data_IF_292850759332
#
_entry.id   IF_292850759332
#
_cell.length_a   1.000
_cell.length_b   1.000
_cell.length_c   1.000
_cell.angle_alpha   90.00
_cell.angle_beta   90.00
_cell.angle_gamma   90.00
#
_symmetry.space_group_name_H-M   'P 1'
#
loop_
_entity.id
_entity.type
_entity.pdbx_description
1 polymer ?
#
# COMPACT_ATOMS: atom_id res chain seq x y z
N UNK A 1 0.98 23.11 0.15
CA UNK A 1 -0.22 22.62 -0.52
C UNK A 1 -0.39 21.22 -1.40
N UNK A 2 -1.73 20.68 -1.18
CA UNK A 2 -1.65 19.45 -1.63
C UNK A 2 -2.38 19.77 -3.32
N UNK A 3 -2.08 19.13 -4.03
CA UNK A 3 -2.75 18.86 -5.88
C UNK A 3 -2.91 18.04 -6.15
N UNK A 4 -3.42 16.72 -5.48
CA UNK A 4 -3.64 15.41 -6.27
C UNK A 4 -4.98 14.94 -6.86
N UNK A 5 -6.19 16.07 -6.42
CA UNK A 5 -6.97 15.73 -6.99
C UNK A 5 -7.36 16.30 -8.43
N UNK A 6 -7.24 15.72 -9.75
CA UNK A 6 -7.15 15.76 -10.99
C UNK A 6 -8.63 17.00 -11.09
N UNK A 7 -9.48 16.88 -10.81
CA UNK A 7 -10.72 17.26 -11.13
C UNK A 7 -10.22 19.04 -10.39
N UNK A 8 -9.63 19.34 -9.34
CA UNK A 8 -8.93 20.61 -8.39
C UNK A 8 -8.31 21.11 -9.54
N UNK A 9 -7.14 20.67 -9.99
CA UNK A 9 -6.25 21.03 -10.89
C UNK A 9 -7.18 21.70 -12.03
N UNK A 10 -7.93 20.81 -12.60
CA UNK A 10 -8.67 21.34 -13.76
C UNK A 10 -9.68 22.51 -13.67
N UNK A 11 -10.41 22.41 -12.48
CA UNK A 11 -10.97 23.44 -11.84
C UNK A 11 -10.25 25.00 -11.67
N UNK A 12 -9.62 24.78 -11.49
CA UNK A 12 -8.49 25.79 -10.63
C UNK A 12 -7.33 26.46 -12.14
N UNK A 13 -7.31 25.43 -13.69
CA UNK A 13 -6.69 25.42 -14.33
C UNK A 13 -5.13 26.10 -13.84
N UNK A 14 -4.57 24.82 -12.62
CA UNK A 14 -3.66 25.34 -12.30
C UNK A 14 -2.06 24.98 -13.10
N UNK A 15 -1.22 25.52 -13.53
CA UNK A 15 0.00 25.19 -14.73
C UNK A 15 1.52 25.38 -13.71
N UNK A 16 2.27 24.57 -14.06
CA UNK A 16 3.31 24.64 -13.88
C UNK A 16 4.54 25.73 -13.93
N UNK A 17 4.87 26.64 -12.86
CA UNK A 17 5.34 28.04 -12.83
C UNK A 17 4.05 28.91 -12.23
N UNK A 18 2.97 28.73 -12.38
CA UNK A 18 1.87 29.73 -11.77
C UNK A 18 2.03 30.13 -10.23
N UNK A 19 1.83 31.96 -10.37
CA UNK A 19 1.23 32.20 -8.63
C UNK A 19 -0.19 31.86 -7.94
N UNK A 20 0.02 31.54 -7.27
CA UNK A 20 -1.15 30.99 -6.44
C UNK A 20 -1.44 31.91 -5.15
N UNK A 21 -2.84 31.62 -4.74
CA UNK A 21 -3.29 31.93 -3.16
C UNK A 21 -3.51 30.82 -2.98
N UNK A 22 -3.12 30.89 -1.44
CA UNK A 22 -2.97 29.44 -0.50
C UNK A 22 -3.88 30.18 0.94
N UNK A 23 -4.85 29.49 1.44
CA UNK A 23 -5.35 29.21 2.61
C UNK A 23 -4.83 28.27 3.36
N UNK A 24 -5.05 28.68 4.65
CA UNK A 24 -5.37 27.30 5.99
C UNK A 24 -6.73 26.91 5.68
N UNK A 25 -6.78 25.44 5.15
CA UNK A 25 -8.28 24.88 5.43
C UNK A 25 -8.27 24.44 6.96
N UNK A 26 -8.95 24.67 7.94
CA UNK A 26 -8.92 24.08 9.36
C UNK A 26 -7.82 24.05 9.71
N UNK A 27 -7.38 25.10 10.07
CA UNK A 27 -5.65 24.78 10.87
C UNK A 27 -4.78 23.84 10.70
N UNK A 28 -4.75 22.78 9.49
CA UNK A 28 -3.91 21.83 9.22
C UNK A 28 -3.25 21.74 8.53
N UNK A 29 -3.76 21.97 6.87
CA UNK A 29 -3.89 21.97 5.59
C UNK A 29 -3.44 22.82 4.53
N UNK A 30 -2.94 23.81 4.23
CA UNK A 30 -2.56 24.46 3.23
C UNK A 30 -3.26 24.32 1.81
N UNK A 31 -4.68 24.66 1.31
CA UNK A 31 -4.83 24.36 -0.21
C UNK A 31 -5.10 25.95 -1.02
N UNK A 32 -4.64 25.47 -2.08
CA UNK A 32 -4.80 25.96 -3.25
C UNK A 32 -5.87 27.29 -3.48
N UNK A 33 -6.22 28.27 -3.51
CA UNK A 33 -7.66 28.96 -3.76
C UNK A 33 -8.01 29.34 -4.92
N UNK A 34 -7.09 29.84 -5.67
CA UNK A 34 -7.05 30.46 -7.10
C UNK A 34 -5.65 30.86 -7.40
N UNK A 35 -5.81 30.75 -8.65
CA UNK A 35 -4.32 31.04 -10.00
C UNK A 35 -4.25 32.65 -10.02
N UNK A 36 -3.46 33.35 -9.50
CA UNK A 36 -3.14 35.16 -9.86
C UNK A 36 -2.39 34.68 -11.27
N UNK A 37 -3.85 34.83 -12.27
CA UNK A 37 -3.38 34.72 -14.02
C UNK A 37 -2.46 36.02 -14.25
N UNK A 38 -2.80 37.43 -13.99
CA UNK A 38 -1.88 38.20 -14.04
C UNK A 38 0.07 37.53 -14.24
N UNK A 39 0.30 36.73 -13.24
CA UNK A 39 1.46 36.34 -13.04
C UNK A 39 1.78 35.29 -13.80
N UNK A 40 0.86 34.90 -14.23
CA UNK A 40 1.74 33.38 -15.64
C UNK A 40 2.48 33.73 -16.33
N UNK A 41 3.09 32.72 -16.24
CA UNK A 41 4.29 32.84 -17.49
C UNK A 41 3.87 32.37 -18.93
N UNK A 42 4.58 33.40 -19.76
CA UNK A 42 3.37 32.67 -21.05
C UNK A 42 4.30 31.33 -21.79
N UNK A 43 3.62 30.54 -21.71
CA UNK A 43 4.10 29.78 -23.16
C UNK A 43 4.27 28.66 -21.53
N UNK A 44 3.36 28.22 -20.53
CA UNK A 44 2.71 27.49 -19.47
C UNK A 44 1.57 26.60 -20.18
N UNK A 45 1.51 25.31 -19.89
CA UNK A 45 0.75 24.32 -20.77
C UNK A 45 -0.15 23.82 -19.41
N UNK A 46 -1.25 23.49 -19.65
CA UNK A 46 -1.81 22.37 -18.61
C UNK A 46 -1.29 21.62 -18.53
N UNK A 47 -1.58 20.65 -16.81
CA UNK A 47 -1.04 19.93 -16.19
C UNK A 47 -1.96 18.67 -16.77
N UNK A 48 -1.05 17.47 -17.40
CA UNK A 48 -2.00 16.76 -17.53
C UNK A 48 -0.88 15.18 -16.43
N UNK A 49 -1.90 14.61 -15.75
CA UNK A 49 -1.33 13.54 -15.01
C UNK A 49 -0.99 12.63 -16.24
N UNK A 50 0.11 11.74 -15.20
CA UNK A 50 1.08 10.69 -16.73
C UNK A 50 -0.46 9.58 -16.33
N UNK A 51 -0.16 8.80 -17.58
CA UNK A 51 -0.46 7.83 -17.74
C UNK A 51 0.16 6.11 -17.58
N UNK A 52 1.23 6.57 -17.45
CA UNK A 52 2.36 5.87 -16.92
C UNK A 52 3.07 5.73 -15.92
N UNK A 53 3.13 5.37 -14.64
CA UNK A 53 3.58 5.24 -13.73
C UNK A 53 5.16 5.26 -13.84
N UNK A 54 5.93 6.75 -13.11
CA UNK A 54 7.08 7.05 -13.16
C UNK A 54 8.66 6.53 -13.28
N UNK A 55 8.05 5.15 -12.17
CA UNK A 55 8.68 4.37 -11.00
C UNK A 55 9.04 3.15 -12.09
N UNK A 56 7.58 1.96 -12.54
CA UNK A 56 7.39 1.17 -12.67
C UNK A 56 7.20 0.66 -14.38
N UNK A 57 6.41 2.19 -15.22
CA UNK A 57 6.12 1.79 -16.07
C UNK A 57 4.44 1.39 -16.48
N UNK A 58 3.58 0.94 -15.24
CA UNK A 58 2.34 0.62 -15.25
C UNK A 58 1.19 1.44 -15.75
N UNK A 59 0.57 1.24 -15.96
CA UNK A 59 -0.73 1.94 -16.09
C UNK A 59 -0.95 2.57 -15.13
N UNK A 60 -1.81 4.10 -14.96
CA UNK A 60 -2.10 4.86 -14.08
C UNK A 60 -3.32 5.02 -13.77
N UNK A 61 -4.34 4.52 -13.39
CA UNK A 61 -5.91 4.66 -13.14
C UNK A 61 -6.36 5.65 -12.00
N UNK A 62 -7.57 5.43 -12.05
CA UNK A 62 -8.55 6.28 -10.88
C UNK A 62 -9.69 5.31 -10.95
N UNK A 63 -9.68 4.73 -9.59
CA UNK A 63 -11.17 4.84 -8.83
C UNK A 63 -12.40 5.00 -10.05
N UNK A 64 -13.34 4.29 -10.11
CA UNK A 64 -14.71 4.93 -10.83
C UNK A 64 -15.58 5.93 -10.11
N UNK A 65 -15.38 6.74 -10.73
CA UNK A 65 -16.08 8.41 -10.23
C UNK A 65 -14.84 9.10 -8.93
N UNK A 66 -13.38 8.51 -8.90
CA UNK A 66 -12.50 8.55 -8.02
C UNK A 66 -11.59 10.26 -8.50
N UNK A 67 -11.22 10.73 -7.87
CA UNK A 67 -10.89 11.78 -8.37
C UNK A 67 -8.90 11.66 -7.99
N UNK A 68 -8.59 10.78 -7.44
CA UNK A 68 -6.80 10.13 -6.93
C UNK A 68 -6.47 9.31 -8.35
N UNK A 69 -5.64 9.42 -8.48
CA UNK A 69 -4.97 8.59 -9.45
C UNK A 69 -3.68 8.01 -8.94
N UNK A 70 -3.76 6.51 -8.94
CA UNK A 70 -2.76 5.40 -8.63
C UNK A 70 -2.25 4.63 -9.66
N UNK A 71 -0.83 4.46 -9.49
CA UNK A 71 -0.28 3.19 -10.51
C UNK A 71 -0.97 1.76 -10.23
N UNK A 72 -1.35 1.10 -11.42
CA UNK A 72 -1.91 -0.23 -11.42
C UNK A 72 -0.96 -1.40 -10.89
N UNK A 73 0.64 -1.06 -10.72
CA UNK A 73 1.44 -1.97 -10.65
C UNK A 73 1.67 -2.26 -9.40
N UNK A 74 0.70 -2.42 -8.14
CA UNK A 74 0.74 -2.84 -7.18
C UNK A 74 2.03 -3.11 -6.57
N UNK A 75 1.96 -4.62 -6.18
CA UNK A 75 3.41 -5.29 -5.60
C UNK A 75 4.47 -5.00 -6.76
N UNK A 76 4.28 -4.59 -8.33
CA UNK A 76 5.54 -4.91 -8.91
C UNK A 76 5.89 -3.70 -8.96
N UNK A 77 5.18 -2.40 -8.36
CA UNK A 77 5.91 -1.14 -8.50
C UNK A 77 7.06 -1.22 -7.28
N UNK A 78 8.12 -0.84 -7.62
CA UNK A 78 9.23 -0.99 -6.26
C UNK A 78 8.68 0.16 -5.48
N UNK A 79 8.22 1.44 -5.16
CA UNK A 79 7.38 2.37 -4.62
C UNK A 79 6.36 1.82 -4.23
N UNK A 80 5.48 1.15 -4.23
CA UNK A 80 4.63 0.31 -3.93
C UNK A 80 4.93 -0.67 -2.73
N UNK A 81 5.56 -1.24 -3.29
CA UNK A 81 6.35 -2.83 -3.08
C UNK A 81 6.62 -2.40 -1.34
N UNK A 82 8.00 -0.94 -1.43
CA UNK A 82 7.92 -0.75 -0.21
C UNK A 82 7.23 0.12 1.18
N UNK A 83 6.22 0.40 0.64
CA UNK A 83 4.83 0.83 1.55
C UNK A 83 4.17 -0.48 1.92
N UNK A 84 3.91 -1.62 0.85
CA UNK A 84 3.51 -2.32 1.62
C UNK A 84 4.10 -3.33 2.51
N UNK A 85 5.22 -3.70 2.08
CA UNK A 85 6.41 -4.37 3.05
C UNK A 85 6.00 -3.41 4.52
N UNK A 86 6.39 -1.94 4.70
CA UNK A 86 6.09 -1.54 5.86
C UNK A 86 5.23 -1.37 6.65
N UNK A 87 3.79 -1.85 5.86
CA UNK A 87 2.28 -1.76 6.16
C UNK A 87 2.28 -3.35 6.43
N UNK A 88 3.09 -4.17 5.76
CA UNK A 88 2.91 -5.35 6.23
C UNK A 88 4.18 -5.78 7.53
N UNK A 89 4.73 -5.37 7.43
CA UNK A 89 5.88 -5.01 9.27
C UNK A 89 5.47 -4.37 10.32
N UNK A 90 4.06 -3.82 10.28
CA UNK A 90 3.87 -2.78 10.97
C UNK A 90 3.45 -3.30 12.33
N UNK A 91 3.44 -3.23 13.73
CA UNK A 91 3.12 -3.52 14.52
C UNK A 91 1.76 -3.91 14.88
N UNK A 92 0.58 -3.10 14.09
CA UNK A 92 -0.82 -3.64 13.78
C UNK A 92 -1.29 -4.52 12.90
N UNK A 93 -0.26 -5.07 11.97
CA UNK A 93 -0.10 -6.13 10.64
C UNK A 93 0.88 -7.56 11.62
N UNK A 94 1.81 -8.26 11.03
CA UNK A 94 2.45 -8.75 11.59
C UNK A 94 3.69 -8.64 12.43
N UNK A 95 3.79 -6.89 12.75
CA UNK A 95 4.55 -6.82 14.11
C UNK A 95 6.21 -7.37 14.01
N UNK A 96 6.50 -6.93 13.13
CA UNK A 96 8.15 -7.66 12.53
C UNK A 96 9.08 -6.39 13.16
N UNK A 97 9.29 -6.59 14.12
CA UNK A 97 10.57 -5.45 14.68
C UNK A 97 11.91 -5.63 14.70
N UNK A 98 12.60 -4.41 14.16
CA UNK A 98 14.14 -4.21 13.68
C UNK A 98 13.76 -3.70 11.93
N UNK A 99 12.51 -4.11 11.23
CA UNK A 99 12.24 -4.05 10.17
C UNK A 99 11.84 -2.73 9.57
N UNK A 100 13.13 -1.66 9.75
CA UNK A 100 12.62 -0.29 9.48
C UNK A 100 12.49 0.05 7.89
N UNK A 101 12.18 1.59 8.12
CA UNK A 101 11.82 2.32 6.51
C UNK A 101 13.38 2.15 5.73
N UNK A 102 14.29 2.22 6.26
CA UNK A 102 15.61 2.50 5.50
C UNK A 102 15.96 0.74 5.32
N UNK A 103 15.77 -0.41 6.02
CA UNK A 103 16.05 -1.60 5.83
C UNK A 103 15.09 -2.05 4.58
N UNK A 104 14.05 -1.92 4.88
CA UNK A 104 12.83 -2.17 3.50
C UNK A 104 13.26 -1.55 2.72
N UNK A 105 13.66 -0.41 2.03
CA UNK A 105 14.51 0.31 0.83
C UNK A 105 15.63 -0.63 0.52
N UNK A 106 16.76 -0.99 1.46
CA UNK A 106 17.80 -1.60 1.01
C UNK A 106 17.47 -2.82 0.60
N UNK A 107 16.38 -3.78 1.25
CA UNK A 107 16.20 -4.76 0.35
C UNK A 107 15.70 -4.65 -0.48
N UNK A 108 14.69 -3.52 -1.14
CA UNK A 108 13.68 -3.75 -2.50
C UNK A 108 14.75 -3.36 -3.32
N UNK A 109 15.41 -2.42 -2.94
CA UNK A 109 16.69 -1.44 -4.18
C UNK A 109 17.30 -2.66 -4.86
N UNK A 110 17.96 -3.75 -3.94
CA UNK A 110 18.77 -4.18 -4.35
C UNK A 110 18.44 -5.97 -5.05
N UNK A 111 17.06 -5.37 -4.97
CA UNK A 111 15.88 -6.94 -5.52
C UNK A 111 16.31 -8.16 -4.66
N UNK A 112 16.29 -8.20 -3.54
CA UNK A 112 16.10 -9.03 -2.45
C UNK A 112 14.66 -9.43 -1.65
N UNK A 113 14.13 -8.82 -1.75
CA UNK A 113 12.81 -8.80 -1.58
C UNK A 113 11.87 -8.25 -3.10
N UNK A 114 11.51 -9.11 -3.06
CA UNK A 114 10.14 -8.48 -4.61
C UNK A 114 9.04 -8.37 -4.24
N UNK A 115 8.56 -9.41 -3.11
CA UNK A 115 7.11 -10.00 -2.35
C UNK A 115 7.60 -9.74 -0.45
N UNK A 116 5.91 -9.64 0.04
CA UNK A 116 6.43 -9.25 2.07
C UNK A 116 6.76 -11.00 1.95
N UNK A 117 6.65 -12.03 1.11
CA UNK A 117 6.70 -13.32 1.36
C UNK A 117 8.54 -13.46 1.67
N UNK A 118 8.96 -12.85 0.82
CA UNK A 118 10.61 -12.75 0.77
C UNK A 118 11.16 -12.87 1.72
N UNK A 119 10.74 -12.19 3.03
CA UNK A 119 11.58 -11.75 3.79
C UNK A 119 11.86 -13.16 4.72
N UNK A 120 11.17 -14.14 5.10
CA UNK A 120 10.97 -15.35 5.34
C UNK A 120 11.89 -16.41 4.85
N UNK A 121 12.90 -16.15 3.49
CA UNK A 121 13.25 -16.50 2.93
C UNK A 121 15.05 -16.33 3.44
N UNK A 122 15.12 -14.96 3.33
CA UNK A 122 16.23 -14.59 4.22
C UNK A 122 17.23 -15.09 5.62
N UNK A 123 18.28 -15.18 5.50
CA UNK A 123 19.24 -15.51 6.35
C UNK A 123 19.57 -14.39 7.09
N UNK A 124 20.70 -15.15 8.51
CA UNK A 124 21.12 -13.65 9.10
C UNK A 124 22.14 -13.06 8.63
N UNK A 125 23.27 -14.10 7.83
CA UNK A 125 24.38 -13.57 7.30
C UNK A 125 23.57 -12.39 5.95
N UNK A 126 22.62 -12.71 5.21
CA UNK A 126 22.09 -11.59 4.03
C UNK A 126 21.60 -10.40 4.65
N UNK A 127 20.88 -10.42 5.64
CA UNK A 127 20.44 -9.38 6.60
C UNK A 127 21.72 -8.78 7.23
N UNK A 128 23.01 -9.23 7.77
CA UNK A 128 23.73 -8.25 8.15
C UNK A 128 24.80 -7.97 7.39
N UNK A 129 24.91 -8.61 6.45
CA UNK A 129 25.48 -7.80 4.78
C UNK A 129 24.73 -6.10 4.76
N UNK A 130 23.71 -5.72 4.89
CA UNK A 130 23.21 -4.83 4.69
C UNK A 130 23.87 -3.39 5.70
N UNK A 131 23.76 -2.19 4.96
CA UNK A 131 23.90 -0.96 6.09
C UNK A 131 24.02 -1.09 7.05
N UNK A 132 24.60 -0.99 8.16
CA UNK A 132 24.25 -0.36 9.48
C UNK A 132 23.39 -1.53 10.12
N UNK A 133 23.99 -3.26 9.84
CA UNK A 133 22.86 -4.19 9.97
C UNK A 133 24.17 -5.11 10.78
N UNK A 134 23.96 -4.79 12.06
CA UNK A 134 25.06 -5.60 12.75
C UNK A 134 24.57 -7.47 13.22
N UNK A 135 25.23 -8.24 12.84
CA UNK A 135 25.21 -9.81 13.61
C UNK A 135 24.23 -9.87 14.66
N UNK A 136 24.02 -9.24 15.52
CA UNK A 136 23.03 -8.88 16.64
C UNK A 136 21.75 -8.56 16.17
N UNK A 137 21.53 -7.37 15.63
CA UNK A 137 20.35 -6.96 14.92
C UNK A 137 19.67 -7.90 13.84
N UNK A 138 20.76 -8.09 13.17
CA UNK A 138 20.08 -9.83 12.39
C UNK A 138 20.03 -10.90 12.57
N UNK A 139 20.65 -11.00 13.85
CA UNK A 139 19.56 -12.57 14.36
C UNK A 139 18.41 -11.90 15.36
N UNK A 140 18.45 -10.73 15.75
CA UNK A 140 16.72 -10.43 16.43
C UNK A 140 16.02 -10.27 15.39
N UNK A 141 16.07 -9.35 14.28
CA UNK A 141 15.58 -9.42 12.86
C UNK A 141 14.69 -10.92 12.59
N UNK A 142 15.82 -11.90 12.41
CA UNK A 142 15.36 -13.53 11.81
C UNK A 142 14.39 -13.98 13.33
N UNK A 143 14.56 -13.65 14.74
CA UNK A 143 13.93 -13.95 15.97
C UNK A 143 11.99 -13.69 15.48
N UNK A 144 12.39 -12.32 15.42
CA UNK A 144 11.33 -11.42 15.15
C UNK A 144 10.41 -12.12 14.26
N UNK A 145 10.81 -12.58 12.89
CA UNK A 145 10.14 -12.72 11.67
C UNK A 145 9.65 -14.54 12.12
N UNK A 146 10.51 -15.18 12.80
CA UNK A 146 9.90 -16.61 13.05
C UNK A 146 8.37 -16.27 14.21
N UNK A 147 8.86 -15.58 14.96
CA UNK A 147 7.37 -15.09 16.14
C UNK A 147 6.10 -14.67 15.35
N UNK A 148 6.45 -13.86 13.76
CA UNK A 148 5.47 -13.04 13.26
C UNK A 148 4.95 -14.34 12.54
N UNK A 149 5.54 -15.48 12.37
CA UNK A 149 4.21 -16.73 11.85
C UNK A 149 3.32 -17.38 12.23
N UNK A 150 3.44 -17.09 13.72
CA UNK A 150 2.12 -17.62 14.87
C UNK A 150 1.46 -16.11 14.88
N UNK A 151 0.18 -15.83 13.81
CA UNK A 151 -0.07 -14.75 13.54
C UNK A 151 -1.80 -14.82 13.77
N UNK A 152 -2.68 -13.89 14.16
CA UNK A 152 -4.15 -14.45 13.93
C UNK A 152 -4.83 -13.92 12.48
N UNK A 153 -5.57 -14.58 11.95
CA UNK A 153 -6.61 -14.06 10.42
C UNK A 153 -6.76 -12.79 10.70
N UNK A 154 -7.35 -11.81 11.85
CA UNK A 154 -7.76 -10.59 11.47
C UNK A 154 -6.20 -9.86 10.88
N UNK A 155 -4.94 -10.17 12.02
CA UNK A 155 -3.54 -9.44 11.72
C UNK A 155 -2.92 -9.22 10.64
N UNK A 156 -3.07 -11.29 10.10
CA UNK A 156 -2.86 -11.46 8.24
C UNK A 156 -3.43 -10.69 7.60
N UNK A 157 -4.92 -10.72 7.42
CA UNK A 157 -5.98 -9.78 6.53
C UNK A 157 -5.56 -8.41 6.59
N UNK A 158 -5.35 -7.62 7.38
CA UNK A 158 -4.60 -6.40 7.84
C UNK A 158 -3.61 -6.27 7.18
N UNK A 159 -2.44 -7.10 7.16
CA UNK A 159 -0.82 -7.09 6.52
C UNK A 159 -1.38 -7.44 5.25
N UNK A 160 -1.92 -7.72 4.85
CA UNK A 160 -2.25 -8.02 3.33
C UNK A 160 -2.47 -6.89 2.59
N UNK A 161 -3.07 -5.25 3.24
CA UNK A 161 -3.01 -4.34 2.68
C UNK A 161 -4.37 -4.35 2.02
N UNK A 162 -5.35 -5.05 1.66
CA UNK A 162 -6.69 -5.11 0.92
C UNK A 162 -7.25 -3.43 1.25
N UNK A 163 -7.45 -2.99 0.08
CA UNK A 163 -7.77 -1.80 -0.31
C UNK A 163 -9.19 -1.53 0.53
N UNK A 164 -9.42 -0.53 0.95
CA UNK A 164 -10.36 -0.07 2.20
C UNK A 164 -10.61 -1.31 2.90
N UNK A 165 -9.78 -1.98 3.85
CA UNK A 165 -10.03 -2.96 4.93
C UNK A 165 -8.89 -2.48 5.89
N UNK A 166 -9.37 -1.86 6.89
CA UNK A 166 -8.98 -1.47 8.13
C UNK A 166 -8.82 -2.72 9.43
N UNK A 167 -7.95 -2.24 10.34
CA UNK A 167 -8.02 -2.95 11.48
C UNK A 167 -9.41 -4.06 12.03
N UNK A 168 -10.66 -2.97 12.34
CA UNK A 168 -11.72 -3.28 12.77
C UNK A 168 -12.32 -3.81 11.31
N UNK A 169 -12.58 -3.37 10.16
CA UNK A 169 -12.84 -4.64 8.64
C UNK A 169 -12.37 -5.84 8.86
N UNK A 170 -10.96 -5.62 9.24
CA UNK A 170 -10.22 -7.47 9.10
C UNK A 170 -10.64 -7.94 10.25
N UNK A 171 -10.81 -7.18 11.29
CA UNK A 171 -11.37 -8.33 12.90
C UNK A 171 -13.04 -8.64 12.36
N UNK A 172 -13.52 -7.87 11.65
CA UNK A 172 -15.03 -8.45 11.32
C UNK A 172 -14.79 -9.63 10.28
N UNK A 173 -14.15 -9.70 9.65
CA UNK A 173 -14.02 -10.38 8.44
C UNK A 173 -14.02 -11.54 8.43
N UNK A 174 -12.66 -11.78 9.49
CA UNK A 174 -12.13 -12.87 10.58
C UNK A 174 -13.27 -13.74 11.15
N UNK A 175 -14.32 -12.81 12.20
CA UNK A 175 -15.04 -13.66 13.09
C UNK A 175 -16.16 -13.85 12.09
N UNK A 176 -16.44 -13.28 11.28
CA UNK A 176 -17.67 -13.25 10.14
C UNK A 176 -17.15 -15.01 9.21
N UNK A 177 -16.20 -15.32 9.20
CA UNK A 177 -15.90 -16.12 7.89
C UNK A 177 -14.95 -17.06 8.79
N UNK A 178 -14.01 -17.04 9.62
CA UNK A 178 -13.26 -17.96 10.92
C UNK A 178 -12.02 -18.77 9.83
N UNK A 179 -12.27 -18.62 8.51
CA UNK A 179 -10.74 -18.93 8.05
C UNK A 179 -10.62 -17.81 6.37
N UNK A 180 -9.46 -18.11 6.53
CA UNK A 180 -8.65 -17.74 5.13
C UNK A 180 -9.62 -18.00 4.08
N UNK A 181 -9.84 -19.65 3.72
CA UNK A 181 -10.60 -20.32 2.90
C UNK A 181 -11.44 -19.99 2.22
N UNK A 182 -12.49 -19.85 3.78
CA UNK A 182 -14.04 -19.56 3.34
C UNK A 182 -14.19 -18.16 3.21
N UNK A 183 -13.27 -17.25 3.45
CA UNK A 183 -13.26 -15.61 3.32
C UNK A 183 -12.84 -15.79 1.29
N UNK A 184 -12.02 -16.24 1.18
CA UNK A 184 -11.37 -15.78 -0.82
C UNK A 184 -12.20 -16.47 -1.32
N UNK A 185 -13.16 -18.05 -0.82
CA UNK A 185 -14.36 -18.31 -1.70
C UNK A 185 -15.60 -17.27 -1.41
N UNK A 186 -16.06 -16.79 -0.92
CA UNK A 186 -17.15 -15.90 -0.72
C UNK A 186 -17.55 -15.29 -1.70
N UNK A 187 -18.39 -15.10 -1.97
CA UNK A 187 -19.20 -14.11 -3.68
C UNK A 187 -19.15 -12.61 -2.94
N UNK A 188 -19.55 -11.43 -3.69
CA UNK A 188 -19.53 -10.00 -3.38
C UNK A 188 -20.91 -10.07 -2.60
N UNK A 189 -21.83 -10.25 -2.94
CA UNK A 189 -23.33 -11.11 -2.31
C UNK A 189 -22.64 -11.43 -0.41
N UNK A 190 -22.03 -12.37 -0.32
CA UNK A 190 -22.20 -12.95 0.91
C UNK A 190 -21.11 -11.92 1.87
N UNK A 191 -20.31 -11.00 0.98
CA UNK A 191 -19.19 -10.28 1.98
C UNK A 191 -20.09 -8.82 2.16
N UNK A 192 -20.55 -8.30 1.59
CA UNK A 192 -21.72 -7.43 1.82
C UNK A 192 -23.12 -7.70 2.54
N UNK A 193 -22.81 -9.18 3.02
CA UNK A 193 -23.63 -9.02 4.20
C UNK A 193 -23.38 -8.92 5.65
N UNK A 194 -21.42 -9.02 5.68
CA UNK A 194 -20.77 -8.42 7.20
C UNK A 194 -20.62 -6.69 7.26
N UNK A 195 -21.23 -6.54 8.47
CA UNK A 195 -21.12 -5.57 9.19
C UNK A 195 -20.07 -4.36 8.58
N UNK A 196 -20.50 -3.36 8.22
CA UNK A 196 -19.39 -2.51 7.85
C UNK A 196 -18.46 -2.71 6.30
N UNK A 197 -19.03 -3.59 5.81
CA UNK A 197 -18.41 -4.26 4.21
C UNK A 197 -19.77 -3.72 3.30
N UNK A 198 -19.13 -2.50 2.81
CA UNK A 198 -20.19 -2.16 1.80
C UNK A 198 -19.77 -2.48 0.54
N UNK A 199 -20.60 -2.41 -0.61
CA UNK A 199 -20.53 -2.47 -1.74
C UNK A 199 -19.47 -2.31 -2.55
N UNK A 200 -18.77 -1.40 -2.51
CA UNK A 200 -17.02 -0.92 -2.69
C UNK A 200 -16.01 -2.09 -1.92
N UNK A 201 -16.55 -2.15 -0.86
CA UNK A 201 -15.38 -2.72 -0.28
C UNK A 201 -15.28 -4.53 -0.21
N UNK A 202 -16.60 -4.38 -0.29
CA UNK A 202 -16.59 -5.97 -0.83
C UNK A 202 -16.26 -6.54 -1.95
N UNK A 203 -16.45 -5.68 -3.36
CA UNK A 203 -15.32 -5.96 -4.42
C UNK A 203 -14.19 -5.38 -4.54
N UNK A 204 -13.56 -4.85 -3.84
CA UNK A 204 -11.93 -4.61 -3.31
C UNK A 204 -11.33 -5.92 -2.66
N UNK A 205 -12.37 -6.52 -1.88
CA UNK A 205 -12.01 -7.88 -1.26
C UNK A 205 -11.81 -8.47 -2.47
N UNK A 206 -12.89 -8.91 -3.14
CA UNK A 206 -12.60 -9.85 -4.09
C UNK A 206 -12.34 -9.61 -5.05
N UNK A 207 -11.84 -8.79 -6.12
CA UNK A 207 -11.08 -8.55 -6.91
C UNK A 207 -9.24 -8.25 -6.06
N UNK A 208 -9.31 -8.26 -4.97
CA UNK A 208 -7.92 -8.53 -4.30
C UNK A 208 -7.37 -9.73 -4.54
N UNK A 209 -8.41 -10.53 -3.96
CA UNK A 209 -8.53 -12.16 -4.14
C UNK A 209 -8.08 -13.08 -5.44
N UNK A 210 -8.88 -12.27 -6.11
CA UNK A 210 -8.93 -12.70 -7.75
C UNK A 210 -7.70 -12.20 -8.28
N UNK A 211 -6.98 -11.86 -8.09
CA UNK A 211 -5.46 -11.20 -8.69
C UNK A 211 -4.69 -12.51 -8.55
N UNK A 212 -4.34 -13.33 -9.65
CA UNK A 212 -3.32 -14.18 -9.45
C UNK A 212 -1.92 -13.90 -9.35
N UNK A 213 -1.41 -12.79 -8.77
CA UNK A 213 -0.49 -12.11 -7.58
C UNK A 213 -0.35 -12.29 -6.36
N UNK A 214 -1.17 -11.84 -5.91
CA UNK A 214 -1.72 -11.75 -4.61
C UNK A 214 -2.23 -13.40 -4.07
N UNK A 215 -2.67 -13.84 -4.45
CA UNK A 215 -2.50 -15.18 -4.48
C UNK A 215 -1.39 -16.40 -4.63
N UNK A 216 -0.38 -15.96 -5.28
CA UNK A 216 1.42 -16.55 -5.26
C UNK A 216 1.48 -15.92 -3.65
N UNK A 217 1.50 -14.89 -3.93
CA UNK A 217 1.89 -14.14 -2.40
C UNK A 217 1.53 -15.05 -1.13
N UNK A 218 0.29 -14.92 -1.25
CA UNK A 218 -0.60 -15.44 0.18
C UNK A 218 0.03 -17.15 0.41
N UNK A 219 -0.11 -17.52 -0.98
CA UNK A 219 0.37 -18.98 -1.02
C UNK A 219 2.00 -19.34 -0.47
N UNK A 220 2.68 -18.16 -0.87
CA UNK A 220 4.23 -18.12 -0.46
C UNK A 220 4.46 -17.85 0.91
N UNK A 221 3.50 -16.88 1.33
CA UNK A 221 3.19 -16.47 3.12
C UNK A 221 3.35 -18.15 3.58
N UNK A 222 2.46 -18.83 3.54
CA UNK A 222 2.03 -19.94 3.90
C UNK A 222 2.68 -21.02 3.91
N UNK A 223 3.41 -20.89 2.96
CA UNK A 223 4.23 -21.87 2.33
C UNK A 223 5.71 -21.87 3.41
N UNK A 224 6.15 -20.52 3.70
CA UNK A 224 6.54 -20.13 4.92
C UNK A 224 6.44 -20.36 6.02
N UNK A 225 5.49 -20.68 6.42
CA UNK A 225 4.44 -20.84 7.82
C UNK A 225 3.81 -19.92 8.59
N UNK A 226 3.52 -18.87 7.88
CA UNK A 226 2.57 -17.80 7.88
C UNK A 226 0.89 -18.59 8.43
N UNK A 227 0.95 -18.58 9.48
CA UNK A 227 -0.07 -19.15 9.79
C UNK A 227 -1.33 -18.49 10.93
#
# INVERSE_FOLDING_TARGET
>A
ATLHNASEIARLDVRKGDTVVIRRAGDVIPEVVSVVFEHRPRGTRRFIFPSKCPVCGSGVSAEEGGVIRRCDGGLVCPAQLKESIKHFSSRLAMDIEGLGAKLVEQLVDCGRVTTPADLFSLSVAEFAALERMGQKSASNLIASLETSRQTTLPRFLFALGIPQVGEATAQTLAQHFGSLETLTAAPVELLETVTDVGPVVAREISRFFDQPHNQRVIEALRRHGVD
#
